data_IF_621441552873
#
_entry.id   IF_621441552873
#
_cell.length_a   1.000
_cell.length_b   1.000
_cell.length_c   1.000
_cell.angle_alpha   90.00
_cell.angle_beta   90.00
_cell.angle_gamma   90.00
#
_symmetry.space_group_name_H-M   'P 1'
#
loop_
_entity.id
_entity.type
_entity.pdbx_description
1 polymer ?
#
# COMPACT_ATOMS: atom_id res chain seq x y z
N UNK A 1 9.17 -10.14 10.12
CA UNK A 1 8.18 -11.05 9.15
C UNK A 1 6.86 -11.62 9.36
N UNK A 2 6.42 -11.59 10.30
CA UNK A 2 5.12 -12.29 11.01
C UNK A 2 3.90 -12.61 9.29
N UNK A 3 3.76 -11.29 9.42
CA UNK A 3 2.91 -11.09 8.14
C UNK A 3 3.34 -11.95 6.94
N UNK A 4 4.78 -11.91 6.33
CA UNK A 4 5.06 -12.70 5.33
C UNK A 4 4.55 -14.04 5.47
N UNK A 5 5.41 -14.76 6.60
CA UNK A 5 5.57 -16.42 6.87
C UNK A 5 3.38 -16.48 7.09
N UNK A 6 2.77 -15.54 7.49
CA UNK A 6 1.32 -15.99 7.65
C UNK A 6 0.58 -16.02 6.43
N UNK A 7 1.30 -15.03 5.09
CA UNK A 7 1.00 -15.20 3.77
C UNK A 7 1.39 -16.21 2.81
N UNK A 8 2.48 -17.11 3.87
CA UNK A 8 3.61 -18.00 3.22
C UNK A 8 3.77 -17.28 1.83
N UNK A 9 4.43 -16.20 2.07
CA UNK A 9 5.26 -15.47 1.10
C UNK A 9 6.46 -15.43 1.16
N UNK A 10 7.80 -15.57 0.05
CA UNK A 10 8.82 -14.65 0.36
C UNK A 10 9.14 -13.57 0.23
N UNK A 11 10.05 -13.13 1.06
CA UNK A 11 10.63 -11.31 0.94
C UNK A 11 10.72 -10.94 -0.87
N UNK A 12 11.07 -12.32 -1.38
CA UNK A 12 11.27 -11.26 -3.40
C UNK A 12 10.65 -11.48 -3.83
N UNK A 13 9.49 -12.08 -3.37
CA UNK A 13 7.93 -12.05 -4.14
C UNK A 13 7.76 -10.63 -3.95
N UNK A 14 7.47 -10.27 -2.93
CA UNK A 14 7.08 -9.03 -3.04
C UNK A 14 7.58 -7.71 -4.03
N UNK A 15 6.69 -6.83 -5.03
CA UNK A 15 6.81 -6.52 -6.18
C UNK A 15 6.95 -5.03 -5.36
N UNK A 16 6.36 -4.38 -4.99
CA UNK A 16 5.97 -2.95 -4.28
C UNK A 16 6.00 -2.87 -3.03
N UNK A 17 6.60 -1.72 -2.23
CA UNK A 17 6.88 -1.40 -0.93
C UNK A 17 6.24 -0.10 -1.12
N UNK A 18 5.20 0.14 -0.84
CA UNK A 18 4.18 1.34 -0.33
C UNK A 18 4.74 1.78 1.10
N UNK A 19 5.14 3.14 1.40
CA UNK A 19 4.74 3.48 2.37
C UNK A 19 3.24 4.26 2.62
N UNK A 20 2.87 4.12 4.17
CA UNK A 20 1.79 5.11 4.63
C UNK A 20 1.79 5.79 5.73
N UNK A 21 1.55 6.83 6.18
CA UNK A 21 1.34 7.27 7.10
C UNK A 21 2.45 8.30 7.79
N UNK A 22 2.54 9.28 8.22
CA UNK A 22 3.23 10.35 8.11
C UNK A 22 4.52 9.68 8.94
N UNK A 23 4.94 9.17 9.69
CA UNK A 23 6.41 8.55 10.72
C UNK A 23 7.27 7.82 9.36
N UNK A 24 6.43 7.21 8.46
CA UNK A 24 7.01 6.47 7.20
C UNK A 24 8.29 7.64 6.39
N UNK A 25 7.66 9.07 6.90
CA UNK A 25 8.80 9.98 6.24
C UNK A 25 10.40 9.87 7.05
N UNK A 26 10.15 9.39 7.92
CA UNK A 26 11.83 8.76 9.05
C UNK A 26 12.75 8.60 8.03
N UNK A 27 13.53 8.70 7.48
CA UNK A 27 15.15 8.42 6.77
C UNK A 27 15.54 6.96 7.31
N UNK A 28 15.61 7.15 8.69
CA UNK A 28 16.15 5.65 9.18
C UNK A 28 14.86 4.35 9.09
N UNK A 29 13.94 4.67 9.47
CA UNK A 29 12.79 3.47 8.89
C UNK A 29 12.53 3.38 7.28
N UNK A 30 12.87 4.42 6.87
CA UNK A 30 13.32 3.94 4.75
C UNK A 30 14.52 2.87 5.01
N UNK A 31 15.13 3.33 5.64
CA UNK A 31 16.40 2.50 5.25
C UNK A 31 16.45 1.17 5.99
N UNK A 32 15.89 1.47 6.80
CA UNK A 32 15.49 -0.47 7.92
C UNK A 32 14.41 -1.49 6.71
N UNK A 33 13.75 -0.70 6.17
CA UNK A 33 12.76 -1.39 5.56
C UNK A 33 13.32 -1.47 4.15
N UNK A 34 13.85 -0.82 3.43
CA UNK A 34 15.07 -0.90 2.34
C UNK A 34 15.85 -2.11 2.52
N UNK A 35 16.47 -2.34 3.86
CA UNK A 35 17.47 -3.92 4.19
C UNK A 35 16.67 -4.24 3.93
N UNK A 36 15.91 -4.59 4.96
CA UNK A 36 14.77 -5.91 5.33
C UNK A 36 14.15 -6.22 4.06
N UNK A 37 14.05 -5.53 3.13
CA UNK A 37 13.39 -6.00 1.36
C UNK A 37 14.64 -5.90 0.81
N UNK A 38 15.83 -6.62 1.11
CA UNK A 38 16.96 -6.59 0.04
C UNK A 38 17.22 -5.19 -0.60
N UNK A 39 17.30 -4.16 -0.79
CA UNK A 39 17.94 -2.85 -0.77
C UNK A 39 17.05 -2.40 -2.13
N UNK A 40 15.37 -3.14 -1.97
CA UNK A 40 14.22 -3.10 -3.02
C UNK A 40 13.61 -1.41 -2.65
N UNK A 41 13.54 -0.26 -4.15
CA UNK A 41 13.30 0.57 -3.64
C UNK A 41 12.04 1.15 -3.45
N UNK A 42 11.53 1.77 -2.34
CA UNK A 42 10.56 1.99 -1.87
C UNK A 42 9.84 3.02 -2.58
N UNK A 43 7.84 2.87 -2.85
CA UNK A 43 7.47 3.45 -3.66
C UNK A 43 6.51 4.91 -3.07
N UNK A 44 7.29 5.65 -3.47
CA UNK A 44 7.19 7.14 -3.25
C UNK A 44 5.99 7.52 -4.06
N UNK A 45 5.18 7.45 -4.96
CA UNK A 45 4.88 7.90 -6.08
C UNK A 45 3.35 8.38 -5.32
N UNK A 46 3.33 7.92 -3.99
CA UNK A 46 1.83 8.08 -3.63
C UNK A 46 1.99 9.11 -2.05
N UNK A 47 1.31 10.17 -1.67
CA UNK A 47 1.43 10.76 -1.06
C UNK A 47 0.74 10.06 0.27
N UNK A 48 1.77 10.02 1.25
CA UNK A 48 1.61 8.62 2.46
C UNK A 48 0.69 9.34 3.60
N UNK A 49 0.73 10.58 3.99
CA UNK A 49 -0.53 11.25 4.55
C UNK A 49 -2.39 11.09 3.96
N UNK A 50 -2.14 11.12 2.73
CA UNK A 50 -3.73 10.88 1.98
C UNK A 50 -4.13 9.75 1.32
N UNK A 51 -3.15 8.40 1.33
CA UNK A 51 -3.44 7.47 0.37
C UNK A 51 -4.47 6.93 1.04
N UNK A 52 -4.59 6.59 2.26
CA UNK A 52 -5.87 6.10 3.42
C UNK A 52 -6.95 6.89 3.01
N UNK A 53 -7.09 8.14 3.06
CA UNK A 53 -8.40 8.60 2.67
C UNK A 53 -8.83 8.47 1.06
N UNK A 54 -8.07 8.63 0.52
CA UNK A 54 -8.06 8.62 -0.65
C UNK A 54 -8.53 7.35 -1.43
N UNK A 55 -8.39 6.03 -0.85
CA UNK A 55 -8.56 4.49 -0.88
C UNK A 55 -10.05 4.30 -0.14
N UNK A 56 -10.34 5.00 0.98
CA UNK A 56 -11.59 4.99 1.79
C UNK A 56 -12.73 5.55 0.75
N UNK A 57 -12.79 6.99 0.14
CA UNK A 57 -13.57 7.61 -1.05
C UNK A 57 -13.48 6.41 -2.13
N UNK A 58 -12.60 6.56 -2.54
CA UNK A 58 -13.07 5.15 -3.62
C UNK A 58 -13.52 4.44 -3.31
N UNK A 59 -13.32 3.89 -2.08
CA UNK A 59 -14.33 2.41 -1.90
C UNK A 59 -15.82 3.16 -1.33
N UNK A 60 -15.99 4.27 -0.80
CA UNK A 60 -17.51 4.64 -0.55
C UNK A 60 -17.78 4.77 -2.36
N UNK A 61 -17.36 5.80 -3.08
CA UNK A 61 -17.80 5.70 -4.33
C UNK A 61 -18.52 4.73 -4.73
N UNK A 62 -17.35 3.69 -4.46
CA UNK A 62 -18.01 2.26 -5.23
C UNK A 62 -18.87 1.53 -4.52
N UNK A 63 -18.99 1.61 -3.18
CA UNK A 63 -20.44 1.10 -2.45
C UNK A 63 -21.65 2.30 -2.72
N UNK A 64 -20.80 3.41 -3.28
CA UNK A 64 -22.47 4.51 -3.48
C UNK A 64 -23.14 4.16 -4.41
N UNK A 65 -22.65 3.57 -5.59
CA UNK A 65 -22.98 2.93 -7.22
C UNK A 65 -22.98 4.48 -7.99
N UNK A 66 -22.12 5.60 -7.40
CA UNK A 66 -21.57 6.79 -7.90
C UNK A 66 -20.35 6.89 -8.33
N UNK A 67 -19.63 5.27 -9.04
CA UNK A 67 -18.94 5.22 -9.29
C UNK A 67 -18.63 5.01 -11.51
N UNK A 68 -17.53 6.31 -12.18
CA UNK A 68 -17.43 5.91 -13.40
C UNK A 68 -16.77 4.51 -13.50
N UNK A 69 -17.55 3.95 -14.90
CA UNK A 69 -17.16 2.69 -15.07
C UNK A 69 -15.64 1.75 -14.54
N UNK A 70 -14.54 3.26 -14.53
CA UNK A 70 -13.17 2.79 -14.19
C UNK A 70 -13.44 2.17 -12.58
N UNK A 71 -13.96 3.10 -11.90
CA UNK A 71 -14.25 2.52 -10.85
C UNK A 71 -14.81 1.61 -10.04
N UNK A 72 -15.59 0.78 -10.82
CA UNK A 72 -16.64 -0.43 -10.64
C UNK A 72 -16.15 -1.58 -10.97
N UNK A 73 -14.78 -1.76 -11.03
CA UNK A 73 -14.03 -2.89 -11.54
C UNK A 73 -12.63 -3.01 -10.09
N UNK A 74 -12.66 -1.91 -9.18
CA UNK A 74 -12.27 -1.90 -8.10
C UNK A 74 -13.08 -2.77 -6.83
N UNK A 75 -14.21 -3.39 -7.32
CA UNK A 75 -14.66 -4.47 -6.30
C UNK A 75 -14.18 -4.99 -5.52
N UNK A 76 -13.79 -4.42 -3.77
CA UNK A 76 -12.90 -5.43 -3.39
C UNK A 76 -14.50 -6.68 -2.61
N UNK A 77 -14.22 -8.17 -3.07
CA UNK A 77 -14.91 -8.78 -2.54
C UNK A 77 -14.29 -9.59 -0.96
N UNK A 78 -14.38 -9.47 -0.15
CA UNK A 78 -14.10 -9.35 1.58
C UNK A 78 -14.14 -11.37 1.25
#
# INVERSE_FOLDING_TARGET
EKCLRDAKMDKSTVHDVVLVGGSTRIPKVQQLLQDFFNGKELCKSINPDEAVAYGAAVQAAILSGEGNEKVQDLLLLD
#
